data_IF_685592363442
#
_entry.id   IF_685592363442
#
_cell.length_a   1.000
_cell.length_b   1.000
_cell.length_c   1.000
_cell.angle_alpha   90.00
_cell.angle_beta   90.00
_cell.angle_gamma   90.00
#
_symmetry.space_group_name_H-M   'P 1'
#
loop_
_entity.id
_entity.type
_entity.pdbx_description
1 polymer ?
#
# COMPACT_ATOMS: atom_id res chain seq x y z
N UNK A 1 -10.38 -19.25 -0.60
CA UNK A 1 -10.33 -17.89 0.66
C UNK A 1 -9.88 -18.58 1.99
N UNK A 2 -8.65 -17.98 2.49
CA UNK A 2 -7.62 -18.34 3.44
C UNK A 2 -9.28 -18.62 4.92
N UNK A 3 -8.86 -19.72 5.77
CA UNK A 3 -9.33 -19.78 6.89
C UNK A 3 -9.07 -19.05 8.29
N UNK A 4 -9.38 -18.09 8.17
CA UNK A 4 -8.83 -17.05 9.35
C UNK A 4 -9.39 -18.10 10.50
N UNK A 5 -8.40 -17.15 11.89
CA UNK A 5 -8.66 -17.62 13.16
C UNK A 5 -9.65 -16.55 13.97
N UNK A 6 -9.77 -16.84 15.00
CA UNK A 6 -10.79 -16.00 15.31
C UNK A 6 -10.06 -14.47 15.99
N UNK A 7 -8.93 -14.86 16.19
CA UNK A 7 -8.21 -13.57 16.30
C UNK A 7 -8.11 -12.68 15.21
N UNK A 8 -7.78 -13.34 13.80
CA UNK A 8 -7.75 -12.46 12.61
C UNK A 8 -9.21 -11.95 12.34
N UNK A 9 -10.15 -12.56 12.48
CA UNK A 9 -11.79 -12.29 12.54
C UNK A 9 -11.94 -11.43 13.11
N UNK A 10 -11.62 -11.29 14.47
CA UNK A 10 -12.25 -10.01 15.37
C UNK A 10 -11.21 -8.73 14.88
N UNK A 11 -9.89 -8.86 14.82
CA UNK A 11 -8.95 -7.99 14.14
C UNK A 11 -9.42 -7.56 12.80
N UNK A 12 -9.97 -8.08 11.76
CA UNK A 12 -10.64 -7.38 10.55
C UNK A 12 -12.30 -6.54 11.52
N UNK A 13 -12.63 -7.39 11.63
CA UNK A 13 -14.29 -6.41 11.91
C UNK A 13 -13.68 -5.26 12.86
N UNK A 14 -13.01 -5.41 13.37
CA UNK A 14 -12.40 -4.37 14.64
C UNK A 14 -11.70 -3.15 13.31
N UNK A 15 -10.68 -3.36 12.90
CA UNK A 15 -10.00 -2.73 11.44
C UNK A 15 -11.63 -2.28 10.79
N UNK A 16 -12.78 -2.79 10.22
CA UNK A 16 -13.87 -2.31 9.95
C UNK A 16 -14.65 -1.27 10.40
N UNK A 17 -14.75 -1.50 12.01
CA UNK A 17 -15.62 -0.51 12.30
C UNK A 17 -15.13 0.92 12.25
N UNK A 18 -13.66 0.37 13.08
CA UNK A 18 -12.73 1.88 12.93
C UNK A 18 -12.97 2.03 11.31
N UNK A 19 -12.58 2.20 10.65
CA UNK A 19 -12.16 2.43 9.46
C UNK A 19 -13.44 3.33 8.97
N UNK A 20 -14.55 2.60 9.30
CA UNK A 20 -16.18 3.53 8.60
C UNK A 20 -16.42 4.40 9.79
N UNK A 21 -16.28 4.25 10.80
CA UNK A 21 -16.66 5.74 11.76
C UNK A 21 -15.37 6.19 12.00
N UNK A 22 -13.94 5.82 11.96
CA UNK A 22 -13.10 7.21 12.17
C UNK A 22 -12.30 7.32 11.30
N UNK A 23 -12.48 6.73 9.73
CA UNK A 23 -11.49 7.25 8.83
C UNK A 23 -12.64 7.00 7.45
N UNK A 24 -14.05 7.49 7.38
CA UNK A 24 -14.63 7.66 6.15
C UNK A 24 -13.99 8.02 5.51
N UNK A 25 -14.87 7.72 4.14
CA UNK A 25 -13.96 8.57 2.37
C UNK A 25 -13.99 10.06 2.69
N UNK A 26 -14.93 10.58 3.96
CA UNK A 26 -15.22 12.17 4.50
C UNK A 26 -13.58 12.39 4.93
N UNK A 27 -13.74 12.07 5.45
CA UNK A 27 -12.00 12.08 6.52
C UNK A 27 -10.77 12.12 4.97
N UNK A 28 -10.90 11.18 4.15
CA UNK A 28 -9.97 11.65 3.03
C UNK A 28 -10.74 12.64 2.20
N UNK A 29 -11.58 13.22 2.04
CA UNK A 29 -11.53 14.43 1.52
C UNK A 29 -11.72 15.74 2.20
N UNK A 30 -11.51 15.78 3.72
CA UNK A 30 -10.74 16.15 4.94
C UNK A 30 -9.86 16.78 4.29
N UNK A 31 -8.86 15.61 4.61
CA UNK A 31 -7.52 15.59 4.40
C UNK A 31 -7.01 16.28 3.02
N UNK A 32 -7.49 16.10 1.78
CA UNK A 32 -7.08 16.35 0.41
C UNK A 32 -7.60 17.82 0.46
N UNK A 33 -8.67 18.21 1.34
CA UNK A 33 -9.37 19.80 1.04
C UNK A 33 -8.32 20.63 1.81
N UNK A 34 -7.86 20.17 3.16
CA UNK A 34 -7.23 20.70 4.10
C UNK A 34 -5.71 20.93 3.94
N UNK A 35 -5.20 20.16 3.53
CA UNK A 35 -3.55 19.70 2.63
C UNK A 35 -2.60 19.65 3.62
N UNK A 36 -2.60 18.96 5.08
CA UNK A 36 -1.83 19.34 6.04
C UNK A 36 -0.46 18.82 5.73
N UNK A 37 0.63 19.46 6.12
CA UNK A 37 1.70 19.30 5.78
C UNK A 37 2.63 17.58 5.35
N UNK A 38 2.23 16.95 6.51
CA UNK A 38 2.39 15.16 6.32
C UNK A 38 1.65 14.38 5.36
N UNK A 39 0.30 15.03 4.72
CA UNK A 39 -0.81 14.37 3.83
C UNK A 39 -1.52 13.48 4.41
N UNK A 40 -1.69 13.34 5.67
CA UNK A 40 -2.24 12.47 6.55
C UNK A 40 -2.63 13.44 7.78
N UNK A 41 -4.21 12.70 7.96
CA UNK A 41 -4.52 13.37 9.51
C UNK A 41 -3.99 12.71 10.72
N UNK A 42 -2.83 13.95 11.55
CA UNK A 42 -2.25 13.32 12.75
C UNK A 42 -3.27 12.28 13.57
N UNK A 43 -4.33 12.69 14.02
CA UNK A 43 -5.05 12.36 14.57
C UNK A 43 -5.39 11.09 13.75
N UNK A 44 -5.55 10.62 12.94
CA UNK A 44 -5.73 8.95 12.59
C UNK A 44 -4.79 8.38 12.23
N UNK A 45 -3.72 8.90 12.60
CA UNK A 45 -2.42 8.31 12.74
C UNK A 45 -2.48 8.00 13.99
N UNK A 46 -2.30 8.53 15.06
CA UNK A 46 -2.19 8.71 16.71
C UNK A 46 -3.37 7.22 17.05
N UNK A 47 -4.58 7.05 16.10
CA UNK A 47 -5.70 6.09 16.83
C UNK A 47 -5.02 4.98 16.35
N UNK A 48 -4.46 4.74 14.88
CA UNK A 48 -4.25 3.53 14.32
C UNK A 48 -2.74 3.07 15.06
N UNK A 49 -1.91 3.96 15.58
CA UNK A 49 -1.19 3.40 16.11
C UNK A 49 -1.46 2.70 17.85
N UNK A 50 -2.79 3.90 18.54
CA UNK A 50 -3.31 3.03 19.51
C UNK A 50 -3.54 1.66 19.70
N UNK A 51 -4.11 1.82 18.34
CA UNK A 51 -4.67 0.17 18.10
C UNK A 51 -3.66 -0.98 18.04
N UNK A 52 -2.48 -0.71 18.13
CA UNK A 52 -1.48 -1.64 17.70
C UNK A 52 -0.94 -1.88 16.11
N UNK A 53 -1.56 -1.36 15.32
CA UNK A 53 -1.41 -1.74 13.73
C UNK A 53 -0.24 -1.38 13.16
N UNK A 54 1.08 -0.24 13.76
CA UNK A 54 2.47 0.36 13.73
C UNK A 54 3.83 -0.76 13.76
N UNK A 55 2.97 -1.73 15.10
CA UNK A 55 3.57 -2.58 15.56
C UNK A 55 3.17 -3.88 14.56
N UNK A 56 2.28 -4.23 13.83
CA UNK A 56 2.05 -5.71 13.77
C UNK A 56 2.57 -6.44 13.42
N UNK A 57 3.75 -6.42 12.45
CA UNK A 57 4.59 -7.34 11.98
C UNK A 57 5.78 -7.00 12.35
N UNK A 58 6.34 -6.02 13.65
CA UNK A 58 7.30 -6.21 14.55
C UNK A 58 7.11 -7.07 15.32
N UNK A 59 8.58 -7.91 15.84
CA UNK A 59 8.67 -8.77 16.91
C UNK A 59 8.04 -8.24 18.49
N UNK A 60 7.64 -9.01 19.58
CA UNK A 60 7.54 -8.42 20.46
C UNK A 60 8.36 -7.74 21.27
N UNK A 61 9.58 -8.73 21.28
CA UNK A 61 10.75 -7.83 21.96
C UNK A 61 11.13 -6.76 21.35
N UNK A 62 10.82 -6.09 20.33
CA UNK A 62 10.54 -4.69 20.13
C UNK A 62 9.56 -4.10 20.09
N UNK A 63 8.83 -4.44 21.01
CA UNK A 63 6.83 -3.21 21.20
C UNK A 63 6.10 -3.50 19.93
N UNK A 64 6.63 -4.90 19.40
CA UNK A 64 5.81 -5.11 18.32
C UNK A 64 4.33 -6.07 19.05
N UNK A 65 3.58 -6.79 18.22
CA UNK A 65 2.62 -7.50 18.52
C UNK A 65 2.68 -8.98 17.97
N UNK A 66 3.58 -8.93 16.93
CA UNK A 66 3.86 -10.19 15.65
C UNK A 66 3.07 -10.78 15.22
N UNK A 67 1.62 -10.47 14.96
CA UNK A 67 0.65 -10.80 14.41
C UNK A 67 0.67 -11.52 12.84
N UNK A 68 1.35 -11.41 12.27
CA UNK A 68 1.75 -11.57 10.81
C UNK A 68 1.53 -10.70 9.70
N UNK A 69 1.57 -11.17 8.48
CA UNK A 69 1.43 -10.57 7.46
C UNK A 69 -0.36 -10.89 6.80
N UNK A 70 -0.94 -11.63 7.29
CA UNK A 70 -1.91 -11.65 7.19
C UNK A 70 -2.97 -11.01 7.63
N UNK A 71 -2.49 -10.94 9.31
CA UNK A 71 -3.47 -9.41 10.22
C UNK A 71 -3.11 -8.46 9.63
N UNK A 72 -1.73 -8.15 9.36
CA UNK A 72 -1.43 -6.82 8.43
C UNK A 72 -2.24 -6.49 7.17
N UNK A 73 -2.45 -8.08 6.24
CA UNK A 73 -3.43 -7.54 5.23
C UNK A 73 -4.55 -7.39 5.33
N UNK A 74 -5.10 -7.82 6.57
CA UNK A 74 -6.59 -7.51 6.78
C UNK A 74 -6.78 -6.18 6.84
N UNK A 75 -5.85 -5.34 7.94
CA UNK A 75 -6.54 -4.24 8.16
C UNK A 75 -6.41 -3.47 7.17
N UNK A 76 -5.01 -3.66 6.18
CA UNK A 76 -5.07 -2.72 5.19
C UNK A 76 -6.05 -2.57 4.05
N UNK A 77 -6.48 -4.12 4.11
CA UNK A 77 -7.82 -4.23 3.16
C UNK A 77 -9.18 -3.25 3.40
N UNK A 78 -9.43 -2.94 4.56
CA UNK A 78 -10.32 -2.65 5.47
C UNK A 78 -10.06 -0.80 4.68
N UNK A 79 -9.04 -0.85 5.56
CA UNK A 79 -8.59 0.71 5.50
C UNK A 79 -8.55 1.05 3.77
N UNK A 80 -8.23 0.72 2.82
CA UNK A 80 -8.52 0.78 1.71
C UNK A 80 -10.18 0.32 0.87
N UNK A 81 -11.02 0.30 1.76
CA UNK A 81 -12.27 0.85 1.57
C UNK A 81 -12.94 2.02 1.48
N UNK A 82 -12.11 2.47 2.47
CA UNK A 82 -12.47 3.57 2.96
C UNK A 82 -11.26 4.80 2.25
N UNK A 83 -10.59 4.19 1.69
CA UNK A 83 -9.71 5.48 1.41
C UNK A 83 -8.50 5.83 2.17
N UNK A 84 -8.31 5.72 3.50
CA UNK A 84 -8.12 6.16 4.87
C UNK A 84 -6.52 6.50 4.50
N UNK A 85 -6.12 7.98 4.68
CA UNK A 85 -4.94 7.94 4.52
C UNK A 85 -4.13 8.43 5.34
N UNK A 86 -2.68 7.09 4.97
CA UNK A 86 -2.30 7.28 6.36
C UNK A 86 -0.68 7.09 6.32
N UNK A 87 0.41 6.79 7.23
CA UNK A 87 1.43 6.12 6.73
C UNK A 87 1.50 4.64 6.81
N UNK A 88 0.79 4.00 7.59
CA UNK A 88 0.44 2.82 8.08
C UNK A 88 1.60 1.91 6.80
N UNK A 89 1.02 1.53 5.75
CA UNK A 89 1.20 0.45 4.86
C UNK A 89 2.94 0.98 4.77
N UNK A 90 3.58 1.96 3.99
CA UNK A 90 5.00 2.30 4.43
C UNK A 90 5.88 2.16 5.40
N UNK A 91 5.28 2.40 6.54
CA UNK A 91 6.05 2.31 7.68
C UNK A 91 6.05 0.81 7.98
N UNK A 92 5.42 0.25 7.70
CA UNK A 92 5.08 -1.99 8.11
C UNK A 92 6.21 -2.10 7.34
N UNK A 93 6.06 -1.88 5.96
CA UNK A 93 7.34 -1.89 5.00
C UNK A 93 8.67 -1.91 5.25
N UNK A 94 8.53 -0.41 5.88
CA UNK A 94 10.17 -0.24 6.40
C UNK A 94 10.57 -0.79 8.14
N UNK A 95 9.60 -1.00 8.24
CA UNK A 95 10.23 -1.91 9.63
C UNK A 95 10.24 -3.02 9.51
N UNK A 96 9.63 -3.92 8.26
CA UNK A 96 10.45 -5.13 7.77
C UNK A 96 11.45 -5.34 7.31
N UNK A 97 11.68 -3.97 6.49
CA UNK A 97 13.34 -3.94 6.08
C UNK A 97 14.26 -4.16 7.18
N UNK A 98 14.28 -3.51 8.52
CA UNK A 98 14.43 -3.90 9.48
C UNK A 98 14.72 -4.93 10.12
N UNK A 99 13.88 -5.26 10.27
CA UNK A 99 13.33 -6.62 10.96
C UNK A 99 14.48 -7.52 10.22
N UNK A 100 14.16 -7.66 8.90
CA UNK A 100 15.17 -8.41 7.86
C UNK A 100 16.59 -8.33 8.33
N UNK A 101 16.94 -7.18 7.66
CA UNK A 101 18.26 -6.39 7.07
C UNK A 101 19.25 -5.80 8.19
N UNK A 102 18.36 -5.82 9.52
CA UNK A 102 18.96 -4.34 10.30
C UNK A 102 20.22 -5.36 11.58
N UNK A 103 20.90 -5.01 12.20
CA UNK A 103 22.18 -4.84 13.27
C UNK A 103 20.74 -5.02 14.27
N UNK A 104 21.21 -5.51 15.39
CA UNK A 104 20.67 -5.76 16.87
C UNK A 104 20.58 -4.22 17.41
N UNK A 105 21.86 -3.56 16.93
CA UNK A 105 21.48 -2.19 17.30
C UNK A 105 20.33 -1.26 16.59
N UNK A 106 20.70 -1.60 15.22
CA UNK A 106 19.34 -0.80 14.33
C UNK A 106 18.09 -1.25 14.35
N UNK A 107 17.79 -2.66 14.94
CA UNK A 107 15.96 -2.92 15.36
C UNK A 107 16.11 -2.55 16.54
N UNK A 108 16.97 -1.92 17.75
CA UNK A 108 17.05 -2.16 19.01
C UNK A 108 16.59 -0.23 18.85
N UNK A 109 16.96 0.44 18.05
CA UNK A 109 16.94 2.22 17.91
C UNK A 109 15.84 2.62 17.41
N UNK A 110 15.17 1.39 16.21
CA UNK A 110 13.99 2.06 15.48
C UNK A 110 12.57 1.56 15.52
N UNK A 111 12.74 -0.16 15.60
CA UNK A 111 11.70 -0.56 15.49
C UNK A 111 10.14 -0.14 16.99
N UNK A 112 10.89 -0.18 18.39
CA UNK A 112 10.22 0.48 19.38
C UNK A 112 9.48 1.67 18.82
N UNK A 113 10.04 2.92 18.43
CA UNK A 113 9.65 3.99 17.67
C UNK A 113 8.83 4.04 16.88
N UNK A 114 8.65 2.64 15.81
CA UNK A 114 7.97 2.80 14.46
C UNK A 114 6.90 1.65 15.08
N UNK A 115 6.84 0.94 16.05
CA UNK A 115 5.97 -0.15 16.62
C UNK A 115 4.70 0.83 17.57
N UNK A 116 5.10 2.20 18.32
CA UNK A 116 4.73 2.97 18.97
C UNK A 116 4.25 3.68 18.15
N UNK A 117 4.50 4.04 16.82
CA UNK A 117 3.91 5.34 15.75
C UNK A 117 4.76 6.36 16.33
N UNK A 118 5.32 6.70 16.99
CA UNK A 118 6.22 7.44 17.25
C UNK A 118 6.92 8.35 16.05
N UNK A 119 7.49 7.37 15.21
CA UNK A 119 8.14 7.08 14.37
C UNK A 119 7.23 6.96 12.65
N UNK A 120 7.30 7.54 12.12
CA UNK A 120 7.29 7.30 10.77
C UNK A 120 8.63 6.85 9.68
N UNK A 121 8.54 5.67 8.90
CA UNK A 121 8.99 5.59 8.00
C UNK A 121 8.63 5.04 6.63
N UNK A 122 9.35 5.30 5.56
CA UNK A 122 9.05 4.80 3.96
C UNK A 122 10.05 4.47 3.29
N UNK A 123 9.64 3.44 2.35
CA UNK A 123 11.05 3.40 1.33
C UNK A 123 11.45 3.91 0.20
N UNK A 124 12.25 4.28 -0.31
CA UNK A 124 12.45 5.28 -1.15
C UNK A 124 13.61 4.68 -2.23
N UNK A 125 12.94 3.95 -3.13
CA UNK A 125 13.51 2.53 -3.75
C UNK A 125 13.83 3.50 -5.50
N UNK A 126 13.27 4.04 -5.94
CA UNK A 126 12.82 4.16 -7.75
C UNK A 126 13.65 6.29 -7.77
N UNK A 127 14.30 5.78 -9.02
CA UNK A 127 14.76 7.26 -9.16
C UNK A 127 14.51 7.95 -10.42
N UNK A 128 13.46 7.22 -11.50
CA UNK A 128 12.70 7.31 -12.64
C UNK A 128 11.20 7.92 -12.57
N UNK A 129 10.76 7.83 -13.61
CA UNK A 129 9.23 7.96 -13.74
C UNK A 129 8.48 6.28 -13.33
N UNK A 130 8.84 5.70 -13.87
CA UNK A 130 8.58 3.90 -13.96
C UNK A 130 9.41 3.14 -12.57
N UNK A 131 8.77 2.35 -12.34
CA UNK A 131 9.18 1.51 -11.85
C UNK A 131 10.26 0.56 -12.05
N UNK A 132 11.55 0.67 -11.40
CA UNK A 132 13.02 0.33 -12.19
C UNK A 132 13.91 0.17 -11.02
N UNK A 133 13.84 -0.94 -10.19
CA UNK A 133 14.52 -1.38 -8.89
C UNK A 133 15.82 -1.98 -9.73
N UNK A 134 16.23 -2.00 -10.61
CA UNK A 134 17.42 -2.61 -11.46
C UNK A 134 18.04 -1.42 -12.10
N UNK A 135 17.77 -0.30 -11.90
CA UNK A 135 18.53 1.20 -12.57
C UNK A 135 18.95 2.05 -11.03
N UNK A 136 19.12 1.37 -10.21
CA UNK A 136 19.56 2.38 -9.24
C UNK A 136 20.79 3.16 -9.28
N UNK A 137 21.05 4.49 -9.34
CA UNK A 137 22.25 4.78 -9.24
C UNK A 137 22.59 5.59 -8.12
N UNK A 138 22.10 6.15 -7.20
CA UNK A 138 21.93 6.25 -5.54
C UNK A 138 23.71 5.87 -4.87
N UNK A 139 24.12 6.09 -4.55
CA UNK A 139 25.37 5.48 -4.09
C UNK A 139 25.44 6.27 -2.36
N UNK A 140 26.64 5.56 -2.08
CA UNK A 140 27.16 5.99 -0.57
C UNK A 140 28.83 5.66 -0.89
N UNK A 141 28.97 6.89 -0.38
CA UNK A 141 30.79 6.94 -0.27
C UNK A 141 30.84 7.78 1.52
N UNK A 142 32.06 6.98 2.34
CA UNK A 142 32.42 7.58 3.57
C UNK A 142 30.73 7.53 4.50
N UNK A 143 29.86 6.57 4.23
CA UNK A 143 28.78 6.72 4.98
C UNK A 143 27.82 8.41 4.73
N UNK A 144 28.01 8.44 3.16
CA UNK A 144 27.30 9.65 3.06
C UNK A 144 26.90 9.60 1.89
N UNK A 145 25.47 9.65 2.14
CA UNK A 145 24.49 9.24 0.57
C UNK A 145 24.22 10.34 -0.33
N UNK A 146 23.90 10.08 -1.66
CA UNK A 146 24.22 10.92 -2.66
C UNK A 146 23.41 10.33 -3.93
N UNK A 147 22.17 10.83 -4.16
CA UNK A 147 21.23 10.53 -5.25
C UNK A 147 19.71 11.70 -4.91
N UNK A 148 18.72 11.12 -6.03
CA UNK A 148 17.42 11.07 -5.83
C UNK A 148 16.81 10.02 -6.27
N UNK A 149 15.56 10.41 -4.93
CA UNK A 149 14.71 9.48 -4.93
C UNK A 149 12.85 9.96 -5.75
N UNK A 150 12.43 9.20 -6.64
CA UNK A 150 11.21 9.69 -7.15
C UNK A 150 10.19 9.12 -6.78
N UNK A 151 8.86 9.87 -6.62
CA UNK A 151 7.73 9.41 -5.83
C UNK A 151 7.51 8.77 -4.94
N UNK A 152 8.32 9.24 -4.18
CA UNK A 152 8.46 8.57 -2.61
C UNK A 152 7.24 8.25 -1.97
N UNK A 153 6.72 7.21 -1.70
CA UNK A 153 5.34 7.29 -0.94
C UNK A 153 5.49 7.99 0.69
N UNK A 154 4.36 8.44 0.63
CA UNK A 154 4.40 8.89 2.13
C UNK A 154 5.43 9.51 2.79
N UNK A 155 6.65 11.08 2.11
CA UNK A 155 7.61 11.00 2.05
C UNK A 155 7.62 12.48 3.12
N UNK A 156 6.45 13.32 3.41
CA UNK A 156 6.67 14.39 3.57
C UNK A 156 6.20 14.53 5.61
N UNK A 157 5.67 13.33 5.82
CA UNK A 157 5.82 13.06 7.14
C UNK A 157 6.22 12.25 7.84
N UNK A 158 7.42 11.68 7.00
CA UNK A 158 8.23 10.43 7.16
C UNK A 158 9.80 11.62 8.03
N UNK A 159 9.92 10.31 9.11
CA UNK A 159 11.42 10.55 9.98
C UNK A 159 12.41 9.87 9.24
N UNK A 160 12.41 9.04 8.72
CA UNK A 160 13.03 7.27 8.51
C UNK A 160 13.05 7.03 6.62
N UNK A 161 13.56 7.47 6.02
CA UNK A 161 13.88 6.43 5.09
C UNK A 161 14.81 5.17 4.73
N UNK A 162 14.50 4.45 4.18
CA UNK A 162 14.92 3.27 3.67
C UNK A 162 15.43 2.82 2.48
N UNK A 163 16.36 3.45 2.08
CA UNK A 163 16.67 4.19 0.55
C UNK A 163 17.22 2.97 -0.14
N UNK A 164 17.03 2.54 -1.63
CA UNK A 164 18.24 1.59 -2.03
C UNK A 164 19.07 2.59 -2.61
N UNK A 165 20.18 1.82 -2.77
CA UNK A 165 22.00 2.53 -2.96
C UNK A 165 22.54 1.47 -4.24
N UNK A 166 23.27 1.35 -4.58
CA UNK A 166 23.52 1.02 -5.74
C UNK A 166 24.48 -0.53 -4.89
N UNK A 167 24.53 -0.76 -3.80
CA UNK A 167 25.33 -1.53 -2.89
C UNK A 167 24.58 -1.80 -1.91
N UNK A 168 23.20 -1.90 -1.88
CA UNK A 168 22.40 -2.12 -0.99
C UNK A 168 21.14 -1.03 -0.24
N UNK A 169 20.65 -1.79 0.80
CA UNK A 169 19.70 -0.37 1.37
C UNK A 169 20.32 0.13 2.73
N UNK A 170 19.81 1.16 2.93
CA UNK A 170 20.41 2.45 4.03
C UNK A 170 19.58 3.03 4.73
N UNK A 171 19.39 3.32 6.05
CA UNK A 171 18.72 4.31 6.67
C UNK A 171 19.06 5.15 6.68
N UNK A 172 18.36 6.00 6.45
CA UNK A 172 18.38 7.77 6.44
C UNK A 172 17.53 8.30 7.15
N UNK A 173 17.99 9.08 8.07
CA UNK A 173 17.33 10.14 8.95
C UNK A 173 16.54 11.73 8.17
N UNK A 174 15.26 12.30 8.44
CA UNK A 174 15.35 13.33 7.71
C UNK A 174 16.13 14.57 8.72
N UNK A 175 16.83 15.03 7.88
CA UNK A 175 17.29 16.06 8.50
C UNK A 175 18.49 16.45 7.31
N UNK A 176 19.67 16.64 7.85
CA UNK A 176 20.82 17.20 7.31
C UNK A 176 21.14 16.50 6.03
N UNK A 177 21.17 17.40 4.32
CA UNK A 177 21.75 16.79 3.37
C UNK A 177 20.41 15.85 2.74
N UNK A 178 19.13 16.11 3.32
CA UNK A 178 17.59 15.34 3.05
C UNK A 178 17.10 16.89 2.45
N UNK A 179 16.55 16.68 1.31
CA UNK A 179 15.25 17.81 0.92
C UNK A 179 14.22 17.16 0.23
N UNK A 180 13.02 17.21 0.24
CA UNK A 180 11.73 16.85 -0.10
C UNK A 180 11.34 17.83 -1.40
N UNK A 181 11.29 17.72 -2.53
CA UNK A 181 9.81 18.31 -3.94
C UNK A 181 8.87 17.63 -3.66
N UNK A 182 7.60 18.17 -3.24
CA UNK A 182 6.47 17.43 -3.34
C UNK A 182 6.11 17.26 -4.31
N UNK A 183 5.29 15.91 -5.04
CA UNK A 183 4.97 15.72 -6.17
C UNK A 183 3.53 15.64 -5.98
N UNK A 184 2.44 16.14 -6.43
CA UNK A 184 0.83 16.23 -6.90
C UNK A 184 0.49 15.12 -7.89
N UNK A 185 -0.31 13.92 -7.00
CA UNK A 185 -0.78 12.86 -7.99
C UNK A 185 -2.19 12.68 -8.34
N UNK A 186 -2.80 12.14 -8.98
CA UNK A 186 -3.87 12.03 -9.01
C UNK A 186 -5.26 11.45 -7.59
N UNK A 187 -4.16 10.78 -6.96
CA UNK A 187 -5.00 10.37 -5.49
C UNK A 187 -4.76 11.41 -4.50
N UNK A 188 -4.00 12.79 -4.73
CA UNK A 188 -3.59 13.52 -3.71
C UNK A 188 -3.10 13.25 -2.04
N UNK A 189 -2.52 12.11 -2.07
CA UNK A 189 -1.71 11.46 -0.96
C UNK A 189 -0.37 11.88 -1.08
N UNK A 190 0.36 11.64 -0.12
CA UNK A 190 1.77 12.50 0.20
C UNK A 190 2.80 11.40 -0.99
N UNK A 191 3.35 12.34 -1.68
CA UNK A 191 4.09 12.28 -2.75
C UNK A 191 5.19 13.12 -2.72
N UNK A 192 6.50 12.55 -2.80
CA UNK A 192 7.84 13.34 -3.24
C UNK A 192 9.04 13.36 -3.51
N UNK A 193 10.00 14.14 -4.37
CA UNK A 193 10.99 13.72 -4.45
C UNK A 193 11.53 14.30 -3.75
N UNK A 194 12.85 12.99 -3.34
CA UNK A 194 13.52 13.35 -2.15
C UNK A 194 15.09 13.47 -2.76
N UNK A 195 15.79 13.89 -2.28
CA UNK A 195 17.37 14.29 -2.67
C UNK A 195 17.81 14.65 -1.59
N UNK A 196 19.30 13.59 -1.76
CA UNK A 196 20.28 13.24 -0.59
C UNK A 196 21.17 14.05 -1.29
N UNK A 197 21.83 14.39 -0.59
CA UNK A 197 23.30 15.49 -0.87
C UNK A 197 23.97 15.13 0.62
N UNK A 198 24.92 14.45 0.29
CA UNK A 198 25.90 13.69 1.42
C UNK A 198 25.39 13.55 3.06
N UNK A 199 23.66 13.96 2.80
CA UNK A 199 23.28 12.60 4.01
C UNK A 199 23.48 11.52 4.92
N UNK A 200 23.83 11.33 6.19
CA UNK A 200 24.24 10.33 6.75
C UNK A 200 23.76 8.89 6.58
N UNK A 201 23.74 7.89 6.41
CA UNK A 201 23.49 6.83 5.86
C UNK A 201 24.07 5.39 6.45
N UNK A 202 23.32 4.50 7.44
CA UNK A 202 23.53 3.70 7.90
C UNK A 202 22.90 2.43 7.39
N UNK A 203 24.38 1.37 6.62
CA UNK A 203 23.84 0.23 5.48
C UNK A 203 23.20 -0.32 6.61
N UNK A 204 22.31 -1.21 6.13
CA UNK A 204 21.38 -2.48 6.82
C UNK A 204 22.58 -3.63 6.31
N UNK A 205 22.44 -4.21 7.73
CA UNK A 205 23.88 -5.22 7.95
C UNK A 205 23.52 -6.66 7.67
N UNK A 206 22.40 -6.76 7.30
CA UNK A 206 22.02 -8.45 6.83
C UNK A 206 21.03 -8.75 5.41
N UNK A 207 20.75 -9.53 5.15
CA UNK A 207 20.04 -9.62 4.32
C UNK A 207 20.03 -10.05 2.80
N UNK A 208 21.43 -10.04 2.85
CA UNK A 208 22.19 -10.56 1.43
C UNK A 208 21.63 -9.68 0.25
N UNK A 209 22.13 -9.89 -1.00
CA UNK A 209 21.57 -9.12 -2.40
C UNK A 209 20.46 -9.01 -2.46
N UNK A 210 19.40 -10.47 -2.12
CA UNK A 210 18.54 -10.33 -2.44
C UNK A 210 17.20 -9.52 -1.28
N UNK A 211 17.70 -8.74 -0.51
CA UNK A 211 16.97 -7.91 0.95
C UNK A 211 15.86 -7.06 -0.06
N UNK A 212 16.35 -6.38 -1.33
CA UNK A 212 15.58 -5.72 -1.53
C UNK A 212 14.26 -6.35 -2.71
N UNK A 213 14.24 -7.52 -3.31
CA UNK A 213 13.56 -7.99 -3.68
C UNK A 213 12.48 -8.59 -2.89
N UNK A 214 13.06 -9.14 -1.50
CA UNK A 214 12.10 -9.46 -0.36
C UNK A 214 11.51 -8.11 -0.08
N UNK A 215 11.68 -6.99 0.43
CA UNK A 215 10.78 -5.78 0.62
C UNK A 215 9.76 -5.48 -0.66
N UNK A 216 10.11 -5.82 -1.54
CA UNK A 216 9.32 -5.19 -2.75
C UNK A 216 8.37 -6.22 -2.76
N UNK A 217 8.62 -7.63 -2.60
CA UNK A 217 7.47 -9.01 -2.41
C UNK A 217 6.63 -8.35 -1.73
N UNK A 218 7.14 -7.88 -0.28
CA UNK A 218 6.16 -7.67 0.32
C UNK A 218 5.33 -6.22 0.36
N UNK A 219 5.76 -5.11 -0.25
CA UNK A 219 5.37 -3.94 -0.91
C UNK A 219 4.17 -4.66 -2.05
N UNK A 220 4.15 -5.42 -3.28
CA UNK A 220 3.45 -6.12 -4.04
C UNK A 220 2.55 -6.16 -3.30
N UNK A 221 2.27 -7.26 -2.06
CA UNK A 221 1.50 -7.74 -1.46
C UNK A 221 0.35 -7.02 -0.96
N UNK A 222 0.84 -5.89 0.67
CA UNK A 222 0.49 -5.25 0.81
C UNK A 222 -0.45 -3.99 -0.17
N UNK A 223 0.22 -3.54 -1.27
CA UNK A 223 -0.47 -2.92 -1.97
C UNK A 223 -1.53 -3.29 -2.55
N UNK A 224 -1.64 -4.79 -3.01
CA UNK A 224 -2.68 -5.61 -3.64
C UNK A 224 -3.81 -6.21 -2.74
N UNK A 225 -3.44 -6.00 -1.29
CA UNK A 225 -4.69 -5.74 0.11
C UNK A 225 -5.62 -4.56 0.12
N UNK A 226 -4.51 -3.22 -0.50
CA UNK A 226 -5.44 -2.02 -0.35
C UNK A 226 -5.96 -1.94 -1.66
N UNK A 227 -5.58 -2.25 -2.83
CA UNK A 227 -6.26 -2.28 -3.66
C UNK A 227 -7.66 -3.23 -4.30
N UNK A 228 -7.73 -4.41 -3.57
CA UNK A 228 -8.92 -5.28 -3.29
C UNK A 228 -10.11 -4.66 -2.27
N UNK A 229 -9.45 -4.22 -0.78
CA UNK A 229 -10.59 -3.04 -0.57
C UNK A 229 -11.09 -2.15 -1.42
N UNK A 230 -9.86 -1.35 -2.01
CA UNK A 230 -11.12 -0.55 -2.85
C UNK A 230 -12.05 -0.98 -3.98
N UNK A 231 -11.25 -2.05 -4.63
CA UNK A 231 -12.31 -2.62 -5.70
C UNK A 231 -13.51 -3.58 -5.01
N UNK A 232 -13.22 -4.04 -3.77
CA UNK A 232 -14.71 -4.32 -3.10
C UNK A 232 -15.88 -3.44 -3.06
N UNK A 233 -15.33 -2.45 -2.41
CA UNK A 233 -15.94 -0.82 -1.69
C UNK A 233 -16.51 -0.13 -3.44
N UNK A 234 -15.64 -0.24 -4.33
CA UNK A 234 -16.40 -0.01 -5.52
C UNK A 234 -17.41 -0.73 -6.18
N UNK A 235 -17.39 -1.93 -5.95
CA UNK A 235 -18.63 -3.42 -6.78
C UNK A 235 -19.53 -3.13 -5.55
N UNK A 236 -19.69 -2.97 -4.33
CA UNK A 236 -20.85 -2.63 -3.39
C UNK A 236 -21.59 -1.51 -3.40
N UNK A 237 -20.47 -0.44 -3.60
CA UNK A 237 -21.16 1.29 -3.70
C UNK A 237 -22.19 1.00 -5.26
N UNK A 238 -21.55 0.39 -6.08
CA UNK A 238 -22.11 0.29 -7.62
C UNK A 238 -23.48 0.04 -7.90
N UNK A 239 -23.01 -1.31 -6.98
CA UNK A 239 -24.53 -2.60 -6.99
C UNK A 239 -25.39 -2.07 -6.31
N UNK A 240 -25.34 -1.38 -4.85
CA UNK A 240 -26.44 -0.21 -4.64
C UNK A 240 -26.87 0.42 -5.41
N UNK A 241 -26.36 1.40 -5.60
CA UNK A 241 -26.61 2.32 -7.10
C UNK A 241 -27.64 1.76 -8.26
N UNK A 242 -27.31 1.05 -8.77
CA UNK A 242 -27.69 0.27 -9.55
C UNK A 242 -28.82 -0.49 -8.98
N UNK A 243 -29.01 -0.79 -7.68
CA UNK A 243 -30.39 -1.62 -7.52
C UNK A 243 -31.55 -0.12 -6.47
N UNK A 244 -31.28 1.30 -6.45
CA UNK A 244 -31.75 1.83 -6.58
C UNK A 244 -32.19 2.90 -6.90
N UNK A 245 -31.26 2.96 -8.12
CA UNK A 245 -31.30 4.16 -9.52
C UNK A 245 -32.39 4.06 -10.48
N UNK A 246 -33.32 4.37 -10.78
CA UNK A 246 -34.34 4.34 -11.65
C UNK A 246 -33.99 5.16 -12.94
N UNK A 247 -34.25 4.41 -14.16
CA UNK A 247 -33.91 5.71 -15.24
C UNK A 247 -35.05 4.19 -16.84
N UNK A 248 -35.20 5.01 -17.52
CA UNK A 248 -36.02 4.45 -18.58
C UNK A 248 -37.42 3.81 -17.90
N UNK A 249 -37.84 4.24 -17.09
CA UNK A 249 -38.81 3.83 -16.39
C UNK A 249 -38.92 2.57 -15.37
N UNK A 250 -37.62 2.13 -15.13
CA UNK A 250 -37.31 0.88 -14.59
C UNK A 250 -36.01 1.11 -13.71
N UNK A 251 -35.78 0.13 -12.34
CA UNK A 251 -34.39 -0.09 -12.20
C UNK A 251 -33.37 -0.44 -12.49
N UNK A 252 -32.35 0.35 -12.49
CA UNK A 252 -30.94 -0.34 -13.64
C UNK A 252 -30.32 -1.72 -13.22
N UNK A 253 -30.75 -1.88 -12.43
CA UNK A 253 -30.48 -3.23 -11.64
C UNK A 253 -31.00 -4.62 -12.48
N UNK A 254 -32.32 -4.16 -13.53
CA UNK A 254 -33.33 -5.09 -13.75
C UNK A 254 -32.39 -5.42 -15.20
N UNK A 255 -32.17 -4.15 -15.65
CA UNK A 255 -30.99 -4.77 -17.05
C UNK A 255 -30.54 -5.41 -17.15
N UNK A 256 -30.57 -6.72 -18.26
CA UNK A 256 -29.50 -8.08 -18.20
C UNK A 256 -28.40 -7.55 -18.38
N UNK A 257 -27.76 -6.75 -19.51
CA UNK A 257 -26.60 -6.01 -19.31
C UNK A 257 -25.92 -5.48 -18.52
N UNK A 258 -26.46 -4.94 -17.57
CA UNK A 258 -25.98 -5.02 -16.20
C UNK A 258 -25.23 -5.76 -14.98
N UNK A 259 -26.70 -6.46 -15.68
CA UNK A 259 -26.57 -7.94 -14.02
C UNK A 259 -25.35 -8.50 -14.73
N UNK A 260 -25.23 -8.89 -15.98
CA UNK A 260 -23.58 -9.49 -16.75
C UNK A 260 -22.65 -9.46 -16.44
N UNK A 261 -22.26 -7.47 -16.73
CA UNK A 261 -21.34 -6.89 -16.11
C UNK A 261 -20.97 -6.79 -14.30
N UNK A 262 -21.70 -6.58 -14.13
CA UNK A 262 -21.83 -6.82 -12.21
C UNK A 262 -21.30 -8.34 -11.85
N UNK A 263 -21.84 -9.18 -12.46
CA UNK A 263 -21.85 -10.71 -12.59
C UNK A 263 -19.88 -11.02 -12.83
N UNK A 264 -19.26 -10.45 -13.87
CA UNK A 264 -18.21 -10.17 -14.45
C UNK A 264 -17.18 -10.15 -13.50
N UNK A 265 -17.31 -8.75 -12.93
CA UNK A 265 -16.71 -7.73 -11.81
C UNK A 265 -16.82 -8.79 -10.56
N UNK A 266 -17.82 -9.72 -10.03
CA UNK A 266 -17.95 -10.37 -8.92
C UNK A 266 -17.19 -11.49 -8.83
N UNK A 267 -16.67 -12.23 -10.12
CA UNK A 267 -16.17 -13.49 -10.68
C UNK A 267 -14.58 -13.30 -10.79
N UNK A 268 -13.85 -11.63 -10.82
CA UNK A 268 -12.99 -10.89 -11.03
C UNK A 268 -12.16 -10.76 -9.79
N UNK A 269 -13.44 -10.11 -8.79
CA UNK A 269 -13.21 -9.86 -7.59
C UNK A 269 -12.75 -11.17 -6.45
N UNK A 270 -13.37 -12.35 -6.91
CA UNK A 270 -13.44 -13.86 -5.94
C UNK A 270 -11.58 -14.40 -6.22
N UNK A 271 -11.21 -14.01 -7.54
CA UNK A 271 -9.80 -14.45 -8.29
C UNK A 271 -9.23 -13.40 -7.86
N UNK A 272 -9.09 -12.19 -7.64
CA UNK A 272 -8.33 -11.20 -6.74
C UNK A 272 -7.78 -11.27 -5.04
N UNK A 273 -9.07 -12.14 -4.63
CA UNK A 273 -9.22 -11.89 -3.21
C UNK A 273 -8.57 -13.18 -2.71
N UNK A 274 -8.56 -14.43 -3.66
CA UNK A 274 -7.61 -15.61 -3.83
C UNK A 274 -6.47 -15.35 -3.76
N UNK A 275 -5.96 -14.43 -4.92
CA UNK A 275 -4.77 -14.41 -5.33
C UNK A 275 -4.15 -13.38 -4.29
N UNK A 276 -4.79 -12.49 -3.53
CA UNK A 276 -4.17 -11.36 -2.60
C UNK A 276 -3.93 -12.74 -0.95
N UNK A 277 -4.74 -13.15 -0.78
CA UNK A 277 -4.78 -14.33 0.43
C UNK A 277 -3.44 -15.57 -0.01
N UNK A 278 -3.27 -15.79 -0.79
CA UNK A 278 -2.22 -16.71 -0.91
C UNK A 278 -0.65 -15.82 -0.90
N UNK A 279 -0.57 -14.58 -1.20
CA UNK A 279 0.44 -13.67 -1.02
C UNK A 279 0.69 -13.50 0.29
N UNK A 280 -0.19 -13.56 0.82
CA UNK A 280 -0.11 -13.07 2.48
C UNK A 280 -0.10 -14.59 2.96
N UNK A 281 -0.56 -15.82 2.82
CA UNK A 281 -0.48 -16.99 3.14
C UNK A 281 1.85 -17.02 2.82
N UNK A 282 1.77 -17.06 1.83
CA UNK A 282 3.29 -17.02 1.10
C UNK A 282 4.25 -16.03 2.26
N UNK A 283 3.84 -14.90 2.59
CA UNK A 283 4.73 -14.10 3.58
C UNK A 283 4.46 -14.95 4.90
N UNK A 284 3.51 -15.25 5.06
CA UNK A 284 3.12 -15.86 7.20
C UNK A 284 4.61 -16.92 6.62
N UNK A 285 3.75 -17.91 5.67
CA UNK A 285 5.20 -19.46 5.26
C UNK A 285 5.93 -19.33 5.17
N UNK A 286 6.85 -18.28 4.79
CA UNK A 286 8.19 -18.01 4.58
C UNK A 286 8.43 -18.81 3.01
N UNK A 287 7.44 -19.05 2.61
CA UNK A 287 7.62 -20.44 0.89
C UNK A 287 6.86 -19.59 -0.47
N UNK A 288 7.76 -19.57 -1.26
CA UNK A 288 6.95 -19.19 -2.70
C UNK A 288 6.77 -17.26 -3.13
N UNK A 289 7.40 -16.68 -1.95
CA UNK A 289 6.47 -15.35 -1.53
C UNK A 289 6.65 -14.70 -3.20
N UNK A 290 8.20 -14.80 -3.63
CA UNK A 290 8.00 -13.92 -4.86
C UNK A 290 7.12 -14.46 -6.28
N UNK A 291 6.76 -15.58 -6.39
CA UNK A 291 5.45 -15.42 -7.48
C UNK A 291 4.13 -15.49 -6.76
N UNK A 292 4.06 -15.79 -5.62
CA UNK A 292 3.15 -15.14 -5.33
C UNK A 292 2.65 -13.82 -5.04
N UNK A 293 3.87 -13.11 -4.93
CA UNK A 293 3.87 -11.79 -4.98
C UNK A 293 3.39 -10.81 -6.85
N UNK A 294 3.85 -11.62 -7.80
CA UNK A 294 3.59 -11.62 -9.16
C UNK A 294 2.42 -11.69 -9.62
N UNK A 295 1.86 -12.39 -8.78
CA UNK A 295 0.36 -13.42 -8.86
C UNK A 295 -0.62 -12.17 -8.41
N UNK A 296 -0.31 -12.04 -7.28
CA UNK A 296 -1.44 -11.25 -6.69
C UNK A 296 -1.22 -9.67 -6.96
N UNK A 297 -0.37 -8.80 -7.08
CA UNK A 297 0.04 -7.96 -7.58
C UNK A 297 -0.51 -8.00 -8.96
N UNK A 298 -0.14 -8.76 -9.71
CA UNK A 298 -1.05 -8.80 -11.64
C UNK A 298 -2.09 -8.74 -11.30
N UNK A 299 -3.15 -9.82 -10.84
CA UNK A 299 -4.33 -9.59 -10.76
C UNK A 299 -5.14 -8.80 -10.02
N UNK A 300 -4.24 -8.00 -8.84
CA UNK A 300 -4.58 -6.51 -8.59
C UNK A 300 -4.83 -5.59 -9.25
N UNK A 301 -3.60 -5.30 -9.81
CA UNK A 301 -3.56 -4.14 -11.20
C UNK A 301 -5.05 -4.63 -12.14
N UNK A 302 -4.90 -5.57 -12.65
CA UNK A 302 -6.11 -5.94 -13.83
C UNK A 302 -7.63 -5.57 -13.20
N UNK A 303 -7.74 -6.19 -12.09
CA UNK A 303 -8.95 -6.44 -11.73
C UNK A 303 -9.54 -4.79 -10.96
N UNK A 304 -8.97 -3.92 -10.11
CA UNK A 304 -9.24 -2.96 -9.83
C UNK A 304 -9.47 -1.86 -11.07
N UNK A 305 -8.14 -1.82 -12.29
CA UNK A 305 -8.10 -0.87 -13.23
C UNK A 305 -9.50 -1.19 -13.79
N UNK A 306 -10.53 -2.77 -14.02
CA UNK A 306 -11.46 -2.65 -14.46
C UNK A 306 -12.71 -2.15 -13.39
N UNK A 307 -13.00 -3.07 -12.68
CA UNK A 307 -13.80 -2.59 -11.55
C UNK A 307 -13.96 -0.66 -11.07
N UNK A 308 -13.09 -0.27 -11.16
CA UNK A 308 -12.56 1.12 -10.58
C UNK A 308 -13.43 2.22 -12.02
N UNK A 309 -13.05 1.56 -13.09
CA UNK A 309 -13.75 2.35 -14.67
C UNK A 309 -15.23 1.91 -14.31
N UNK A 310 -15.48 0.57 -14.61
CA UNK A 310 -17.02 0.22 -14.40
C UNK A 310 -17.57 0.63 -13.16
N UNK A 311 -17.28 1.06 -12.22
CA UNK A 311 -17.92 2.03 -11.36
C UNK A 311 -18.43 3.40 -11.53
N UNK A 312 -17.29 3.81 -12.24
CA UNK A 312 -17.67 5.32 -13.48
C UNK A 312 -18.49 5.21 -14.22
N UNK A 313 -18.34 4.10 -15.01
CA UNK A 313 -18.44 4.16 -15.89
C UNK A 313 -20.70 3.65 -15.46
N UNK A 314 -21.14 3.11 -14.61
CA UNK A 314 -22.32 2.32 -14.27
C UNK A 314 -22.75 3.74 -13.58
N UNK A 315 -22.18 4.57 -12.62
CA UNK A 315 -22.85 5.75 -11.84
C UNK A 315 -23.33 6.40 -13.39
N UNK A 316 -22.89 6.44 -14.13
CA UNK A 316 -23.12 8.02 -15.51
C UNK A 316 -22.62 9.06 -15.09
N UNK A 317 -23.47 10.08 -15.26
CA UNK A 317 -23.02 11.62 -15.20
C UNK A 317 -22.39 11.61 -13.58
N UNK A 318 -22.89 11.49 -12.80
CA UNK A 318 -22.55 11.95 -11.39
C UNK A 318 -21.13 11.05 -11.27
N UNK A 319 -21.26 10.03 -11.44
CA UNK A 319 -19.72 9.48 -10.97
C UNK A 319 -18.37 10.20 -11.78
N UNK A 320 -18.56 10.93 -12.29
CA UNK A 320 -17.48 11.99 -13.44
C UNK A 320 -17.34 13.38 -12.49
N UNK A 321 -18.29 13.35 -11.40
CA UNK A 321 -18.34 14.65 -10.48
C UNK A 321 -17.41 14.14 -9.37
N UNK A 322 -17.37 15.44 -8.33
CA UNK A 322 -16.26 15.41 -7.15
C UNK A 322 -17.29 15.22 -6.00
N UNK A 323 -18.59 15.45 -6.52
CA UNK A 323 -19.80 15.30 -5.57
C UNK A 323 -19.86 13.82 -4.89
N UNK A 324 -19.29 12.84 -5.97
CA UNK A 324 -19.23 11.51 -5.94
C UNK A 324 -18.18 11.09 -5.48
N UNK A 325 -18.26 10.00 -4.40
CA UNK A 325 -16.77 9.40 -4.16
C UNK A 325 -16.22 8.16 -4.89
N UNK A 326 -16.84 8.16 -6.05
CA UNK A 326 -16.41 6.52 -6.81
C UNK A 326 -14.84 7.18 -7.48
N UNK A 327 -14.76 8.48 -7.84
CA UNK A 327 -13.93 8.96 -8.60
C UNK A 327 -12.82 9.46 -7.63
N UNK A 328 -12.57 8.62 -6.60
CA UNK A 328 -11.39 8.99 -5.79
C UNK A 328 -10.59 7.20 -6.26
N UNK A 329 -11.40 6.16 -6.23
CA UNK A 329 -11.16 4.96 -5.90
C UNK A 329 -10.27 5.22 -7.68
N UNK A 330 -11.12 5.33 -8.43
CA UNK A 330 -9.91 5.88 -9.72
C UNK A 330 -9.15 6.26 -9.65
N UNK A 331 -8.68 7.23 -9.26
CA UNK A 331 -7.46 8.18 -8.69
C UNK A 331 -6.59 7.64 -8.42
N UNK A 332 -6.96 6.86 -7.14
CA UNK A 332 -6.02 6.24 -6.30
C UNK A 332 -5.57 4.70 -7.00
N UNK A 333 -6.25 4.04 -7.77
CA UNK A 333 -6.23 3.01 -8.42
C UNK A 333 -4.89 3.03 -9.44
N UNK A 334 -5.13 4.13 -10.11
CA UNK A 334 -3.95 4.50 -11.23
C UNK A 334 -2.51 4.57 -10.92
N UNK A 335 -2.35 4.93 -9.53
CA UNK A 335 -0.85 4.95 -8.81
C UNK A 335 -0.78 4.15 -8.08
N UNK A 336 -1.47 3.09 -7.45
CA UNK A 336 -0.96 1.88 -6.85
C UNK A 336 -0.83 0.88 -8.09
N UNK A 337 -1.41 1.00 -9.48
CA UNK A 337 -1.28 0.13 -10.59
C UNK A 337 0.11 0.70 -11.00
N UNK A 338 0.71 1.81 -10.88
CA UNK A 338 2.03 2.42 -11.13
C UNK A 338 3.21 2.28 -10.21
N UNK A 339 2.76 1.88 -8.90
CA UNK A 339 3.82 1.35 -8.09
C UNK A 339 3.79 -0.35 -7.77
N UNK A 340 5.28 -0.27 -7.39
CA UNK A 340 5.69 -1.69 -7.34
C UNK A 340 5.98 -3.12 -8.65
N UNK A 341 5.64 -2.39 -9.91
CA UNK A 341 4.97 -3.22 -11.04
C UNK A 341 4.20 -3.05 -11.81
N UNK A 342 4.19 -2.90 -12.81
CA UNK A 342 3.07 -3.46 -13.90
C UNK A 342 2.74 -4.68 -13.56
N UNK A 343 1.28 -5.09 -14.68
CA UNK A 343 1.25 -6.14 -14.34
C UNK A 343 1.70 -6.92 -16.04
N UNK A 344 1.90 -6.44 -16.79
CA UNK A 344 3.44 -6.95 -17.56
C UNK A 344 4.89 -7.65 -16.63
N UNK A 345 5.37 -6.37 -16.13
CA UNK A 345 6.20 -6.42 -15.26
C UNK A 345 6.23 -7.98 -14.01
N UNK A 346 5.23 -7.80 -13.56
CA UNK A 346 4.80 -9.13 -12.65
C UNK A 346 4.77 -10.10 -13.63
N UNK A 347 4.23 -10.56 -14.64
CA UNK A 347 3.76 -11.50 -15.60
C UNK A 347 4.76 -12.26 -16.18
N UNK A 348 6.03 -11.57 -16.40
CA UNK A 348 7.70 -11.15 -16.49
C UNK A 348 8.27 -12.12 -15.45
N UNK A 349 7.97 -11.84 -14.22
CA UNK A 349 8.53 -11.99 -13.07
C UNK A 349 8.28 -13.00 -12.79
N UNK A 350 7.35 -13.52 -12.76
CA UNK A 350 6.58 -14.94 -12.64
C UNK A 350 7.09 -16.03 -13.70
N UNK A 351 7.30 -15.81 -14.82
CA UNK A 351 7.39 -16.69 -15.49
C UNK A 351 9.31 -16.96 -15.65
N UNK A 352 9.64 -15.82 -15.07
CA UNK A 352 11.05 -16.22 -14.97
C UNK A 352 11.62 -16.78 -13.57
N UNK A 353 10.58 -16.90 -12.42
CA UNK A 353 10.88 -17.72 -11.67
C UNK A 353 10.48 -18.57 -11.28
N UNK A 354 9.66 -18.98 -12.57
CA UNK A 354 9.08 -20.12 -12.67
C UNK A 354 10.10 -21.18 -14.32
N UNK A 355 10.96 -20.35 -14.44
CA UNK A 355 12.28 -21.39 -15.33
C UNK A 355 11.59 -20.79 -16.39
N UNK A 356 10.81 -19.98 -17.31
CA UNK A 356 10.40 -19.82 -18.38
C UNK A 356 11.10 -18.72 -19.19
#
# INVERSE_FOLDING_TARGET
>A
MAVLNEEQEMLRDMARDWATNESPVSAFRKMRDSKPDERYLADTWSAMAAMGWAGIVIPETYGGSDFGWMSAGLVVEELGKTLAASPLTMTTLAASAIVLGGSDEQKAKWLPALASGEKVATLAIDEGPHHAPDKIAASVSGGKLTGTKAFVHEAHGTDLFVVAATDGLYLVEKGDGVSLSGRALTDQRSHANVTFNGAAADKLASGGDDLLEQILDRARILTACEMLGMAQQVFDVTLDYLKQRVQFNQVLATFQALQHRMADLFADLAQMRSAVEAGLEALDSGHGIGRAAAIAKATANDVLHTVSREGIQLHGGIGMTDEYDIGFYLKRARVLEASWGSSSQMRDRFATLSGF
#
